data_IF_847827559255
#
_entry.id   IF_847827559255
#
_cell.length_a   1.000
_cell.length_b   1.000
_cell.length_c   1.000
_cell.angle_alpha   90.00
_cell.angle_beta   90.00
_cell.angle_gamma   90.00
#
_symmetry.space_group_name_H-M   'P 1'
#
loop_
_entity.id
_entity.type
_entity.pdbx_description
1 polymer ?
#
# COMPACT_ATOMS: atom_id res chain seq x y z
N UNK A 1 92.85 0.50 4.08
CA UNK A 1 92.03 -0.46 4.69
C UNK A 1 90.41 0.55 4.69
N UNK A 2 89.95 -0.19 3.72
CA UNK A 2 88.62 0.77 3.86
C UNK A 2 87.34 0.02 4.18
N UNK A 3 86.30 1.05 4.73
CA UNK A 3 85.10 1.05 5.16
C UNK A 3 83.98 0.93 4.27
N UNK A 4 83.20 0.27 4.12
CA UNK A 4 82.17 0.51 3.27
C UNK A 4 80.32 0.72 4.01
N UNK A 5 80.27 1.91 3.42
CA UNK A 5 78.46 3.05 3.65
C UNK A 5 77.48 1.91 3.56
N UNK A 6 77.00 1.86 4.76
CA UNK A 6 75.89 1.81 4.86
C UNK A 6 74.93 2.57 4.29
N UNK A 7 74.12 2.28 2.91
CA UNK A 7 72.89 2.56 2.35
C UNK A 7 71.92 2.41 3.28
N UNK A 8 71.08 3.04 3.75
CA UNK A 8 69.79 3.36 4.36
C UNK A 8 68.42 3.50 2.86
N UNK A 9 67.78 2.29 2.52
CA UNK A 9 67.07 2.60 1.78
C UNK A 9 65.44 2.77 2.50
N UNK A 10 65.19 4.44 2.23
CA UNK A 10 63.66 4.72 2.77
C UNK A 10 62.80 4.14 1.90
N UNK A 11 61.58 2.96 2.40
CA UNK A 11 61.02 2.79 1.74
C UNK A 11 59.80 3.61 1.98
N UNK A 12 59.03 3.93 0.44
CA UNK A 12 57.90 4.97 0.65
C UNK A 12 56.64 4.47 0.86
N UNK A 13 55.90 4.05 1.67
CA UNK A 13 54.77 3.59 2.14
C UNK A 13 53.98 4.71 1.36
N UNK A 14 53.36 3.94 -0.02
CA UNK A 14 52.47 4.58 -0.42
C UNK A 14 50.61 4.56 0.09
N UNK A 15 50.28 5.30 0.71
CA UNK A 15 48.76 5.13 1.24
C UNK A 15 47.53 5.23 0.15
N UNK A 16 47.26 3.87 -0.08
CA UNK A 16 46.11 4.10 -0.71
C UNK A 16 44.91 4.55 0.04
N UNK A 17 44.41 6.02 -0.19
CA UNK A 17 43.17 6.42 0.36
C UNK A 17 41.92 5.76 -0.86
N UNK A 18 40.90 4.58 -0.05
CA UNK A 18 39.76 4.45 -0.73
C UNK A 18 38.90 5.01 -0.22
N UNK A 19 38.61 6.20 -1.25
CA UNK A 19 37.89 6.76 -1.18
C UNK A 19 36.42 6.05 -1.39
N UNK A 20 35.60 5.90 -0.24
CA UNK A 20 33.90 5.23 -0.04
C UNK A 20 33.13 6.14 -0.57
N UNK A 21 33.00 5.53 -1.47
CA UNK A 21 31.59 6.73 -2.69
C UNK A 21 30.29 6.07 -2.29
N UNK A 22 29.90 6.82 -1.29
CA UNK A 22 28.45 6.30 -0.61
C UNK A 22 27.83 6.79 -1.99
N UNK A 23 27.04 5.96 -2.36
CA UNK A 23 26.32 5.75 -3.84
C UNK A 23 24.82 5.78 -2.89
N UNK A 24 24.54 7.35 -2.92
CA UNK A 24 22.51 7.45 -2.13
C UNK A 24 22.11 7.14 -3.39
N UNK A 25 21.50 5.67 -3.80
CA UNK A 25 20.82 5.87 -4.76
C UNK A 25 19.41 5.81 -4.24
N UNK A 26 18.85 7.06 -4.50
CA UNK A 26 17.59 7.26 -4.79
C UNK A 26 16.65 5.83 -4.77
N UNK A 27 16.67 5.11 -4.05
CA UNK A 27 15.46 4.65 -4.35
C UNK A 27 14.78 5.22 -5.30
N UNK A 28 14.57 4.17 -6.27
CA UNK A 28 13.58 4.10 -7.89
C UNK A 28 12.74 3.38 -6.91
N UNK A 29 11.14 3.73 -6.78
CA UNK A 29 10.24 2.91 -6.17
C UNK A 29 10.22 1.65 -6.37
N UNK A 30 10.41 1.03 -5.65
CA UNK A 30 10.71 -0.81 -5.43
C UNK A 30 9.56 -1.71 -6.54
N UNK A 31 9.88 -1.97 -7.42
CA UNK A 31 8.85 -3.12 -8.58
C UNK A 31 7.27 -3.25 -7.51
N UNK A 32 8.16 -3.71 -5.71
CA UNK A 32 6.85 -3.97 -4.95
C UNK A 32 6.10 -2.45 -5.07
N UNK A 33 6.24 -1.25 -4.54
CA UNK A 33 5.56 -0.31 -4.35
C UNK A 33 4.26 -0.09 -6.35
N UNK A 34 5.23 -0.11 -7.11
CA UNK A 34 4.45 -0.58 -8.27
C UNK A 34 3.22 -1.25 -8.09
N UNK A 35 3.45 -2.57 -7.66
CA UNK A 35 2.44 -3.84 -7.64
C UNK A 35 1.50 -3.51 -6.17
N UNK A 36 1.79 -2.94 -5.48
CA UNK A 36 0.66 -2.20 -4.51
C UNK A 36 0.15 -1.04 -4.89
N UNK A 37 0.48 -0.66 -5.70
CA UNK A 37 -0.46 1.17 -6.65
C UNK A 37 -1.53 0.10 -7.43
N UNK A 38 -0.64 -0.80 -7.93
CA UNK A 38 -1.77 -1.56 -9.17
C UNK A 38 -2.76 -2.36 -8.67
N UNK A 39 -2.81 -3.28 -7.51
CA UNK A 39 -3.71 -3.58 -6.85
C UNK A 39 -4.60 -2.62 -6.46
N UNK A 40 -4.22 -1.77 -5.88
CA UNK A 40 -5.44 -0.29 -5.39
C UNK A 40 -6.21 0.09 -6.82
N UNK A 41 -5.80 0.19 -7.37
CA UNK A 41 -6.32 0.80 -9.22
C UNK A 41 -7.11 -0.44 -9.19
N UNK A 42 -6.62 -1.82 -9.39
CA UNK A 42 -7.54 -2.55 -9.37
C UNK A 42 -8.98 -2.79 -8.60
N UNK A 43 -8.64 -2.18 -7.30
CA UNK A 43 -9.62 -2.12 -6.42
C UNK A 43 -10.95 -1.22 -6.48
N UNK A 44 -10.53 -0.03 -7.05
CA UNK A 44 -10.92 1.22 -7.54
C UNK A 44 -12.21 0.57 -8.47
N UNK A 45 -11.34 -0.11 -9.84
CA UNK A 45 -12.23 -0.66 -10.63
C UNK A 45 -13.25 -1.70 -9.97
N UNK A 46 -12.97 -2.49 -9.35
CA UNK A 46 -14.10 -3.65 -8.92
C UNK A 46 -15.02 -2.79 -7.93
N UNK A 47 -14.79 -1.59 -7.29
CA UNK A 47 -15.89 -1.17 -6.56
C UNK A 47 -16.36 -0.53 -7.47
N UNK A 48 -16.06 0.55 -8.91
CA UNK A 48 -16.87 1.15 -9.64
C UNK A 48 -17.89 -0.11 -10.56
N UNK A 49 -17.17 -1.13 -10.84
CA UNK A 49 -18.11 -2.17 -11.53
C UNK A 49 -19.11 -2.68 -11.02
N UNK A 50 -19.01 -3.36 -9.59
CA UNK A 50 -19.43 -3.77 -8.42
C UNK A 50 -19.12 -5.36 -8.96
N UNK A 51 -18.02 -5.45 -8.95
CA UNK A 51 -17.64 -7.26 -9.17
C UNK A 51 -17.21 -7.78 -7.64
N UNK A 52 -17.76 -7.82 -6.93
CA UNK A 52 -17.34 -8.47 -5.59
C UNK A 52 -16.29 -9.65 -5.69
N UNK A 53 -16.44 -10.37 -6.46
CA UNK A 53 -15.43 -11.77 -6.51
C UNK A 53 -14.13 -11.09 -7.37
N UNK A 54 -14.11 -9.87 -8.08
CA UNK A 54 -12.85 -9.43 -8.44
C UNK A 54 -12.17 -8.40 -7.19
N UNK A 55 -12.58 -8.49 -5.67
CA UNK A 55 -12.44 -7.46 -4.76
C UNK A 55 -12.26 -8.88 -4.23
N UNK A 56 -12.50 -9.52 -3.80
CA UNK A 56 -12.45 -10.82 -2.90
C UNK A 56 -11.22 -11.62 -3.20
N UNK A 57 -10.56 -11.27 -4.71
CA UNK A 57 -9.40 -12.01 -5.46
C UNK A 57 -8.38 -11.19 -4.89
N UNK A 58 -8.03 -10.14 -4.82
CA UNK A 58 -7.44 -9.23 -4.38
C UNK A 58 -7.16 -9.47 -2.68
N UNK A 59 -7.55 -10.32 -2.14
CA UNK A 59 -7.53 -10.77 -0.75
C UNK A 59 -6.31 -11.53 -0.43
N UNK A 60 -5.64 -12.06 0.61
CA UNK A 60 -5.38 -13.08 1.01
C UNK A 60 -6.44 -13.90 1.39
N UNK A 61 -6.70 -15.69 1.57
CA UNK A 61 -7.40 -16.26 1.79
C UNK A 61 -7.88 -16.49 3.62
N UNK A 62 -6.94 -15.66 4.49
CA UNK A 62 -7.44 -15.23 5.13
C UNK A 62 -7.43 -13.74 5.81
N UNK A 63 -7.54 -12.96 4.72
CA UNK A 63 -8.16 -11.37 4.03
C UNK A 63 -8.90 -10.93 4.98
N UNK A 64 -8.83 -9.71 5.99
CA UNK A 64 -9.86 -9.04 6.60
C UNK A 64 -10.08 -7.60 6.02
N UNK A 65 -11.54 -7.61 6.00
CA UNK A 65 -12.17 -6.24 5.67
C UNK A 65 -13.01 -5.41 6.57
N UNK A 66 -12.30 -4.79 7.29
CA UNK A 66 -12.94 -3.71 8.20
C UNK A 66 -13.76 -2.67 7.30
N UNK A 67 -14.95 -2.62 7.81
CA UNK A 67 -16.13 -1.50 7.25
C UNK A 67 -16.33 -0.40 8.58
N UNK A 68 -16.87 1.04 8.45
CA UNK A 68 -17.04 1.63 9.03
C UNK A 68 -18.26 1.24 10.08
N UNK A 69 -18.35 0.98 11.21
CA UNK A 69 -19.52 0.74 11.86
C UNK A 69 -20.36 -1.08 11.86
N UNK A 70 -19.30 -1.48 11.54
CA UNK A 70 -20.20 -2.78 11.25
C UNK A 70 -18.30 -4.14 11.57
N UNK A 71 -19.52 -5.37 12.21
CA UNK A 71 -18.48 -6.04 12.21
C UNK A 71 -17.27 -6.80 10.81
N UNK A 72 -16.08 -6.54 11.44
CA UNK A 72 -15.19 -7.25 10.42
C UNK A 72 -15.50 -8.60 9.27
N UNK A 73 -15.25 -8.27 8.36
CA UNK A 73 -15.67 -9.73 7.43
C UNK A 73 -13.91 -10.60 7.42
N UNK A 74 -14.10 -11.88 7.71
CA UNK A 74 -12.39 -12.49 7.51
C UNK A 74 -12.28 -13.56 6.82
N UNK A 75 -11.49 -13.53 5.94
CA UNK A 75 -11.90 -14.99 5.33
C UNK A 75 -12.48 -14.65 3.57
N UNK A 76 -11.76 -15.41 3.03
CA UNK A 76 -12.69 -14.82 1.15
C UNK A 76 -14.15 -14.91 1.61
N UNK A 77 -14.40 -16.15 1.75
CA UNK A 77 -16.09 -15.88 1.35
C UNK A 77 -16.75 -14.58 2.35
N UNK A 78 -16.45 -14.36 3.66
CA UNK A 78 -17.11 -13.45 4.46
C UNK A 78 -16.98 -11.80 4.20
N UNK A 79 -15.37 -11.58 2.97
CA UNK A 79 -15.33 -10.55 2.01
C UNK A 79 -15.98 -10.68 0.88
N UNK A 80 -16.18 -11.62 0.34
CA UNK A 80 -16.83 -11.43 -0.97
C UNK A 80 -18.31 -11.08 -0.81
N UNK A 81 -19.02 -11.91 0.44
CA UNK A 81 -20.58 -11.40 0.97
C UNK A 81 -20.48 -10.00 1.48
N UNK A 82 -19.57 -9.60 1.96
CA UNK A 82 -19.45 -8.50 2.49
C UNK A 82 -19.58 -7.19 1.29
N UNK A 83 -18.71 -7.48 0.43
CA UNK A 83 -19.14 -6.93 -1.00
C UNK A 83 -20.25 -6.93 -1.91
N UNK A 84 -20.80 -8.07 -2.14
CA UNK A 84 -21.87 -8.47 -2.62
C UNK A 84 -23.22 -7.38 -1.95
N UNK A 85 -23.18 -7.68 0.01
CA UNK A 85 -24.07 -6.46 0.15
C UNK A 85 -23.92 -5.14 0.15
N UNK A 86 -22.49 -4.81 -0.02
CA UNK A 86 -22.50 -3.36 -0.42
C UNK A 86 -22.93 -2.68 -1.76
N UNK A 87 -23.01 -3.91 -2.86
CA UNK A 87 -23.53 -3.64 -4.35
C UNK A 87 -24.62 -3.67 -4.22
N UNK A 88 -25.80 -4.66 -3.38
CA UNK A 88 -26.88 -4.67 -3.64
C UNK A 88 -27.59 -3.81 -3.07
N UNK A 89 -27.46 -2.55 -2.20
CA UNK A 89 -27.57 -1.64 -2.01
C UNK A 89 -27.00 0.17 -2.50
N UNK A 90 -25.67 0.07 -2.83
CA UNK A 90 -24.36 1.29 -2.97
C UNK A 90 -24.17 1.15 -4.51
N UNK A 91 -23.93 2.17 -5.01
CA UNK A 91 -23.17 2.01 -6.30
C UNK A 91 -22.31 3.22 -5.97
N UNK A 92 -21.03 2.58 -6.36
CA UNK A 92 -19.55 3.36 -6.09
C UNK A 92 -18.71 3.90 -6.67
N UNK A 93 -18.59 5.37 -6.87
CA UNK A 93 -17.36 5.84 -8.22
C UNK A 93 -16.91 6.58 -6.33
N UNK A 94 -15.49 6.09 -6.61
CA UNK A 94 -14.46 5.87 -5.50
C UNK A 94 -13.07 6.81 -6.32
N UNK A 95 -12.36 7.49 -5.85
CA UNK A 95 -10.73 7.35 -6.27
C UNK A 95 -10.32 7.50 -4.84
N UNK A 96 -9.24 6.63 -5.09
CA UNK A 96 -8.40 6.99 -3.68
C UNK A 96 -6.63 7.64 -4.26
N UNK A 97 -6.07 9.05 -3.09
CA UNK A 97 -5.30 9.29 -3.16
C UNK A 97 -4.22 8.56 -2.22
N UNK A 98 -3.17 8.15 -2.52
CA UNK A 98 -2.36 7.21 -1.61
C UNK A 98 -0.96 8.43 -1.19
N UNK A 99 -1.31 8.54 0.38
CA UNK A 99 -0.54 9.52 1.02
C UNK A 99 0.71 9.02 1.40
N UNK A 100 1.01 7.34 1.97
CA UNK A 100 2.22 6.64 2.33
C UNK A 100 2.03 5.34 1.85
N UNK A 101 3.38 4.92 1.74
CA UNK A 101 3.75 3.41 1.32
C UNK A 101 4.95 2.74 2.01
N UNK A 102 4.73 1.89 2.66
CA UNK A 102 6.46 1.10 3.02
C UNK A 102 5.61 -0.17 3.08
N UNK A 103 6.88 -0.80 2.65
CA UNK A 103 7.31 -2.32 2.48
C UNK A 103 8.77 -2.62 3.90
N UNK A 104 8.11 -3.81 4.22
CA UNK A 104 9.01 -4.43 4.94
C UNK A 104 9.12 -5.99 4.76
N UNK A 105 9.92 -6.31 4.35
CA UNK A 105 10.06 -7.49 4.23
C UNK A 105 8.52 -8.45 3.28
N UNK A 106 7.81 -9.07 3.94
CA UNK A 106 6.91 -9.98 3.78
C UNK A 106 5.27 -9.26 3.63
N UNK A 107 5.34 -7.86 4.42
CA UNK A 107 4.61 -7.04 4.69
C UNK A 107 4.72 -5.88 3.76
N UNK A 108 3.40 -5.14 3.83
CA UNK A 108 3.34 -3.73 3.47
C UNK A 108 2.43 -2.99 3.94
N UNK A 109 2.28 -1.93 3.88
CA UNK A 109 1.24 -1.05 4.28
C UNK A 109 0.56 0.47 3.51
N UNK A 110 0.16 0.35 3.53
CA UNK A 110 -0.60 1.99 2.40
C UNK A 110 -1.20 2.35 3.30
N UNK A 111 -1.27 4.26 3.22
CA UNK A 111 -2.05 5.04 4.00
C UNK A 111 -3.00 5.66 2.96
N UNK A 112 -4.17 5.88 2.65
CA UNK A 112 -4.56 6.79 1.51
C UNK A 112 -6.18 7.93 2.04
N UNK A 113 -6.40 8.65 1.63
CA UNK A 113 -7.76 9.06 1.67
C UNK A 113 -8.53 8.77 0.20
N UNK A 114 -9.58 8.50 0.41
CA UNK A 114 -10.85 8.22 -0.93
C UNK A 114 -11.79 9.42 -0.73
N UNK A 115 -12.44 9.34 -2.26
CA UNK A 115 -13.35 10.46 -1.80
C UNK A 115 -14.15 9.64 -3.30
N UNK A 116 -15.67 9.91 -2.95
CA UNK A 116 -16.03 9.98 -4.38
C UNK A 116 -17.71 9.61 -4.03
N UNK A 117 -18.62 9.80 -5.33
CA UNK A 117 -19.87 9.55 -5.04
C UNK A 117 -20.18 8.24 -4.94
N UNK A 118 -21.46 8.27 -4.34
CA UNK A 118 -22.05 7.02 -3.44
C UNK A 118 -23.42 7.52 -3.72
N UNK A 119 -24.02 6.31 -4.37
CA UNK A 119 -25.52 6.19 -5.15
C UNK A 119 -26.02 5.11 -4.31
N UNK A 120 -27.10 5.21 -3.06
CA UNK A 120 -28.20 4.61 -2.30
C UNK A 120 -29.04 3.92 -3.73
N UNK A 121 -29.43 2.83 -3.80
CA UNK A 121 -29.70 2.20 -4.83
C UNK A 121 -31.48 2.19 -4.09
N UNK A 122 -31.53 2.32 -3.11
CA UNK A 122 -33.34 2.25 -2.56
C UNK A 122 -34.04 3.27 -3.26
N UNK A 123 -32.74 4.75 -2.80
CA UNK A 123 -33.56 5.52 -2.77
C UNK A 123 -33.22 6.92 -3.80
N UNK A 124 -32.34 6.61 -4.72
CA UNK A 124 -31.51 7.11 -5.79
C UNK A 124 -30.80 7.99 -5.34
N UNK A 125 -30.83 8.62 -3.83
CA UNK A 125 -30.03 9.67 -3.04
C UNK A 125 -28.58 9.56 -3.95
N UNK A 126 -27.96 10.61 -4.47
CA UNK A 126 -26.51 10.33 -4.12
C UNK A 126 -25.84 11.62 -3.51
N UNK A 127 -24.68 10.95 -3.04
CA UNK A 127 -23.67 11.69 -1.98
C UNK A 127 -22.66 11.64 -2.12
N UNK A 128 -21.44 12.77 -1.80
CA UNK A 128 -20.16 12.32 -1.84
C UNK A 128 -19.28 12.15 -0.71
N UNK A 129 -18.79 11.68 -0.54
CA UNK A 129 -18.21 11.17 0.70
C UNK A 129 -16.64 10.83 1.05
N UNK A 130 -16.20 11.00 1.96
CA UNK A 130 -14.66 10.82 2.05
C UNK A 130 -14.39 9.91 3.17
N UNK A 131 -12.79 9.31 2.96
CA UNK A 131 -12.64 8.23 4.25
C UNK A 131 -11.04 8.87 4.34
N UNK A 132 -10.80 8.12 5.21
CA UNK A 132 -9.35 7.36 5.69
C UNK A 132 -9.21 5.88 5.36
N UNK A 133 -8.27 5.80 4.97
CA UNK A 133 -8.11 4.77 4.39
C UNK A 133 -6.34 3.38 5.07
N UNK A 134 -6.52 2.49 5.70
CA UNK A 134 -5.19 1.96 5.95
C UNK A 134 -5.49 0.73 5.44
N UNK A 135 -4.88 0.24 4.14
CA UNK A 135 -4.63 -1.26 3.85
C UNK A 135 -2.83 -1.51 4.00
N UNK A 136 -3.20 -3.38 4.39
CA UNK A 136 -2.17 -3.82 4.59
C UNK A 136 -1.67 -5.13 3.64
N UNK A 137 -0.58 -5.13 3.50
CA UNK A 137 -0.40 -6.49 2.19
C UNK A 137 0.06 -7.31 2.79
N UNK A 138 0.12 -7.83 2.15
CA UNK A 138 1.19 -9.75 2.65
C UNK A 138 1.91 -9.99 1.04
N UNK A 139 3.01 -10.45 0.90
CA UNK A 139 3.38 -10.98 -0.26
C UNK A 139 3.13 -12.68 0.01
N UNK A 140 2.78 -13.18 -0.90
CA UNK A 140 2.11 -14.54 -1.08
C UNK A 140 3.45 -14.97 -2.27
N UNK A 141 3.47 -16.36 -2.82
CA UNK A 141 3.54 -17.28 -3.94
C UNK A 141 3.44 -16.65 -5.25
N UNK A 142 2.14 -15.90 -5.23
CA UNK A 142 1.38 -15.84 -6.74
C UNK A 142 1.54 -13.72 -6.22
N UNK A 143 1.96 -13.08 -5.59
CA UNK A 143 2.63 -11.70 -5.80
C UNK A 143 2.08 -11.23 -4.47
N UNK A 144 1.83 -9.55 -4.41
CA UNK A 144 1.40 -9.03 -3.28
C UNK A 144 -0.26 -9.29 -3.38
N UNK A 145 -0.71 -9.09 -2.03
CA UNK A 145 -2.33 -9.53 -1.68
C UNK A 145 -2.78 -8.44 -0.57
N UNK A 146 -4.28 -8.47 -0.35
CA UNK A 146 -4.33 -7.55 0.76
C UNK A 146 -4.54 -8.52 2.00
N UNK A 147 -4.34 -8.08 2.79
CA UNK A 147 -3.96 -9.12 4.11
C UNK A 147 -5.32 -8.39 5.54
N UNK A 148 -5.65 -7.09 5.10
CA UNK A 148 -6.59 -6.11 5.97
C UNK A 148 -6.85 -4.96 5.40
N UNK A 149 -7.76 -4.49 4.96
CA UNK A 149 -8.33 -3.27 4.45
C UNK A 149 -9.16 -2.90 5.70
N UNK A 150 -9.14 -1.68 5.93
CA UNK A 150 -10.10 -0.97 6.67
C UNK A 150 -10.32 0.83 6.25
N UNK A 151 -11.05 0.89 6.31
CA UNK A 151 -11.79 2.87 6.23
C UNK A 151 -12.62 2.93 7.31
N UNK A 152 -12.46 4.88 7.57
CA UNK A 152 -13.24 4.92 8.34
C UNK A 152 -13.73 6.48 7.85
N UNK A 153 -15.32 6.91 8.04
CA UNK A 153 -15.68 7.83 7.30
C UNK A 153 -15.10 9.40 7.90
N UNK A 154 -14.52 9.77 6.70
CA UNK A 154 -13.95 10.96 7.35
C UNK A 154 -15.30 12.84 6.93
N UNK A 155 -16.15 12.73 8.33
CA UNK A 155 -16.79 13.57 8.03
C UNK A 155 -15.92 15.08 7.99
N UNK A 156 -16.06 15.67 6.72
CA UNK A 156 -14.99 17.09 6.63
C UNK A 156 -15.39 18.11 8.14
N UNK A 157 -14.11 18.53 8.28
CA UNK A 157 -13.78 19.53 9.17
C UNK A 157 -14.97 20.67 8.53
N UNK A 158 -16.10 20.63 9.39
CA UNK A 158 -17.05 21.91 9.32
C UNK A 158 -18.45 21.68 9.13
N UNK A 159 -18.73 21.56 10.02
CA UNK A 159 -19.98 21.69 10.16
C UNK A 159 -20.33 21.29 11.81
N UNK A 160 -20.19 22.27 12.72
CA UNK A 160 -20.62 22.43 14.35
C UNK A 160 -22.05 22.14 14.40
N UNK A 161 -22.52 21.81 15.12
CA UNK A 161 -24.09 21.24 15.50
C UNK A 161 -24.70 22.40 16.31
#
# INVERSE_FOLDING_TARGET
MSNPSRTLRRALLAGASVAVVANTARAQPSDDSAQLLAIMERYAAGLRWGTADALAALYTSDGVFIRDNLPAAAGTEAVRAAYRQVFATLKLDVAFEIKETEVVGDMAWLRATSKGRIKTLASGVEATESFNDVVIFRRTPTGWKIRCYMYAASKGAGTPQ
#
